data_IF_513249079637
#
_entry.id   IF_513249079637
#
_cell.length_a   1.000
_cell.length_b   1.000
_cell.length_c   1.000
_cell.angle_alpha   90.00
_cell.angle_beta   90.00
_cell.angle_gamma   90.00
#
_symmetry.space_group_name_H-M   'P 1'
#
loop_
_entity.id
_entity.type
_entity.pdbx_description
1 polymer ?
#
# COMPACT_ATOMS: atom_id res chain seq x y z
N UNK A 1 -14.49 15.50 8.11
CA UNK A 1 -13.74 14.41 8.57
C UNK A 1 -12.60 14.15 8.09
N UNK A 2 -11.35 13.86 8.75
CA UNK A 2 -9.79 13.52 8.19
C UNK A 2 -10.21 12.01 6.99
N UNK A 3 -9.65 12.89 5.98
CA UNK A 3 -9.27 11.66 4.72
C UNK A 3 -8.63 10.84 5.05
N UNK A 4 -7.47 10.87 5.72
CA UNK A 4 -6.50 9.78 6.14
C UNK A 4 -6.95 9.11 6.89
N UNK A 5 -7.91 9.06 7.76
CA UNK A 5 -8.61 8.23 8.80
C UNK A 5 -9.62 7.22 7.72
N UNK A 6 -10.49 7.91 7.26
CA UNK A 6 -11.15 7.00 6.38
C UNK A 6 -10.40 6.19 5.76
N UNK A 7 -9.44 6.38 4.81
CA UNK A 7 -8.33 5.03 4.18
C UNK A 7 -8.00 4.31 4.82
N UNK A 8 -7.52 4.76 6.27
CA UNK A 8 -7.03 3.86 7.47
C UNK A 8 -7.83 2.70 7.82
N UNK A 9 -9.44 3.30 7.84
CA UNK A 9 -10.55 3.03 8.39
C UNK A 9 -10.35 1.23 7.21
N UNK A 10 -10.28 1.51 5.66
CA UNK A 10 -10.33 0.53 4.64
C UNK A 10 -9.01 -0.35 4.50
N UNK A 11 -8.21 0.27 4.75
CA UNK A 11 -7.05 -0.83 4.89
C UNK A 11 -7.43 -1.56 6.52
N UNK A 12 -8.34 -1.59 7.49
CA UNK A 12 -8.50 -2.11 8.25
C UNK A 12 -9.39 -3.06 8.40
N UNK A 13 -10.14 -2.61 6.96
CA UNK A 13 -11.37 -4.05 6.67
C UNK A 13 -10.83 -4.48 5.90
N UNK A 14 -9.53 -4.39 4.88
CA UNK A 14 -8.77 -5.77 4.41
C UNK A 14 -8.19 -6.25 4.75
N UNK A 15 -7.29 -6.16 6.20
CA UNK A 15 -6.58 -6.56 7.37
C UNK A 15 -7.76 -7.55 7.95
N UNK A 16 -8.37 -7.26 8.51
CA UNK A 16 -9.78 -8.37 9.09
C UNK A 16 -10.53 -9.01 8.41
N UNK A 17 -11.06 -8.43 6.94
CA UNK A 17 -12.01 -9.23 6.07
C UNK A 17 -11.51 -9.99 4.59
N UNK A 18 -10.41 -10.17 4.61
CA UNK A 18 -9.84 -9.46 2.80
C UNK A 18 -10.84 -10.33 1.30
N UNK A 19 -11.33 -11.40 1.98
CA UNK A 19 -12.80 -11.95 1.48
C UNK A 19 -13.89 -10.87 1.28
N UNK A 20 -13.96 -10.23 1.58
CA UNK A 20 -15.05 -9.33 1.40
C UNK A 20 -14.75 -8.40 0.09
N UNK A 21 -13.64 -7.97 -0.44
CA UNK A 21 -12.95 -7.51 -1.00
C UNK A 21 -11.93 -7.82 -2.41
N UNK A 22 -11.51 -8.97 -1.77
CA UNK A 22 -10.82 -9.67 -2.71
C UNK A 22 -11.65 -10.54 -3.38
N UNK A 23 -11.36 -11.20 -4.74
CA UNK A 23 -12.34 -12.50 -5.28
C UNK A 23 -11.26 -14.03 -4.76
N UNK A 24 -9.93 -13.64 -4.05
CA UNK A 24 -9.49 -14.83 -3.45
C UNK A 24 -8.25 -14.37 -2.36
N UNK A 25 -7.77 -15.19 -1.92
CA UNK A 25 -7.08 -15.00 -0.71
C UNK A 25 -5.27 -14.95 -1.09
N UNK A 26 -5.24 -14.90 -2.77
CA UNK A 26 -3.72 -15.08 -2.90
C UNK A 26 -3.27 -13.63 -2.95
N UNK A 27 -1.82 -13.40 -2.66
CA UNK A 27 -0.96 -12.87 -2.74
C UNK A 27 -0.53 -11.85 -4.01
N UNK A 28 -1.27 -12.08 -4.89
CA UNK A 28 -0.95 -11.55 -6.39
C UNK A 28 -2.50 -10.77 -6.20
N UNK A 29 -3.57 -11.35 -6.10
CA UNK A 29 -4.95 -10.49 -5.79
C UNK A 29 -4.52 -9.47 -4.98
N UNK A 30 -4.29 -9.80 -3.41
CA UNK A 30 -4.25 -8.67 -2.42
C UNK A 30 -3.37 -7.71 -3.18
N UNK A 31 -2.20 -7.65 -4.51
CA UNK A 31 -1.11 -6.89 -4.98
C UNK A 31 -2.02 -5.90 -5.44
N UNK A 32 -2.60 -6.70 -6.84
CA UNK A 32 -2.98 -6.35 -7.65
C UNK A 32 -4.32 -5.03 -7.22
N UNK A 33 -5.27 -5.20 -6.32
CA UNK A 33 -6.54 -4.56 -5.34
C UNK A 33 -5.62 -3.37 -4.91
N UNK A 34 -4.68 -3.45 -4.23
CA UNK A 34 -3.83 -2.31 -3.61
C UNK A 34 -3.34 -1.26 -4.55
N UNK A 35 -2.58 -1.80 -5.49
CA UNK A 35 -2.56 -0.85 -6.52
C UNK A 35 -3.37 -0.57 -6.75
N UNK A 36 -4.28 -0.89 -7.47
CA UNK A 36 -5.51 -0.04 -7.74
C UNK A 36 -6.23 0.70 -7.15
N UNK A 37 -6.35 0.15 -5.85
CA UNK A 37 -6.67 1.02 -4.71
C UNK A 37 -5.72 2.31 -4.50
N UNK A 38 -4.81 2.54 -4.75
CA UNK A 38 -3.30 3.49 -4.16
C UNK A 38 -3.60 4.29 -5.20
N UNK A 39 -3.95 4.00 -7.07
CA UNK A 39 -4.00 4.59 -8.02
C UNK A 39 -5.35 5.66 -8.61
N UNK A 40 -6.69 4.49 -7.74
CA UNK A 40 -7.74 5.30 -7.32
C UNK A 40 -8.44 6.43 -6.57
N UNK A 41 -6.94 6.40 -5.00
CA UNK A 41 -6.98 7.32 -4.20
C UNK A 41 -6.28 8.82 -4.99
N UNK A 42 -5.01 8.02 -5.52
CA UNK A 42 -4.32 9.52 -6.42
C UNK A 42 -5.09 10.02 -7.04
N UNK A 43 -5.95 9.62 -7.93
CA UNK A 43 -7.00 9.97 -8.95
C UNK A 43 -8.32 11.15 -8.52
N UNK A 44 -8.62 10.30 -7.21
CA UNK A 44 -9.91 10.96 -6.82
C UNK A 44 -9.40 12.38 -5.99
N UNK A 45 -7.86 11.99 -5.53
CA UNK A 45 -7.53 13.29 -4.49
C UNK A 45 -6.16 13.92 -5.32
N UNK A 46 -6.32 13.98 -6.13
CA UNK A 46 -5.07 14.97 -7.37
C UNK A 46 -3.72 14.98 -7.30
N UNK A 47 -3.66 13.93 -6.57
CA UNK A 47 -2.33 13.38 -6.66
C UNK A 47 -1.71 12.10 -7.28
N UNK A 48 -1.48 12.76 -8.44
CA UNK A 48 -1.12 11.70 -9.47
C UNK A 48 0.32 10.86 -9.15
N UNK A 49 0.68 11.49 -7.93
CA UNK A 49 2.37 10.62 -7.70
C UNK A 49 2.04 10.40 -7.07
N UNK A 50 1.13 9.34 -6.13
CA UNK A 50 0.94 9.07 -5.09
C UNK A 50 1.81 7.47 -5.05
N UNK A 51 1.05 7.00 -6.10
CA UNK A 51 2.17 5.51 -6.39
C UNK A 51 3.48 5.76 -5.56
N UNK A 52 4.06 6.65 -6.46
CA UNK A 52 5.48 6.99 -6.41
C UNK A 52 5.88 7.56 -5.53
N UNK A 53 5.18 8.48 -4.69
CA UNK A 53 5.57 8.29 -3.36
C UNK A 53 5.52 7.62 -2.42
N UNK A 54 4.77 6.57 -2.23
CA UNK A 54 4.62 5.41 -1.42
C UNK A 54 6.06 4.09 -1.75
N UNK A 55 6.11 3.97 -3.38
CA UNK A 55 7.65 3.48 -3.72
C UNK A 55 8.93 4.43 -3.25
N UNK A 56 9.22 5.62 -2.82
CA UNK A 56 9.97 6.24 -2.65
C UNK A 56 10.60 6.07 -0.89
N UNK A 57 9.14 6.13 -0.33
CA UNK A 57 8.35 6.25 1.38
C UNK A 57 8.90 4.56 1.23
N UNK A 58 9.04 3.59 0.75
CA UNK A 58 8.92 1.99 1.16
C UNK A 58 10.67 1.77 1.00
N UNK A 59 11.25 2.53 -0.19
CA UNK A 59 12.53 2.42 -0.33
C UNK A 59 13.88 3.18 1.05
N UNK A 60 13.18 4.57 1.25
CA UNK A 60 13.95 5.08 1.94
C UNK A 60 13.81 4.15 3.55
N UNK A 61 12.73 3.58 3.86
CA UNK A 61 12.58 2.64 4.79
C UNK A 61 13.05 1.36 5.06
N UNK A 62 13.63 0.63 3.72
CA UNK A 62 14.58 -0.25 4.06
C UNK A 62 15.59 0.17 3.37
N UNK A 63 16.24 1.32 3.12
CA UNK A 63 17.36 1.72 2.84
C UNK A 63 17.95 1.32 1.55
N UNK A 64 17.12 0.90 0.36
CA UNK A 64 17.54 0.03 -0.32
C UNK A 64 17.15 1.26 -1.90
N UNK A 65 17.96 0.66 -2.99
CA UNK A 65 17.83 1.42 -4.45
C UNK A 65 16.94 0.95 -5.15
N UNK A 66 15.78 1.10 -5.36
CA UNK A 66 14.93 -0.02 -6.71
C UNK A 66 14.57 1.27 -7.99
N UNK A 67 14.08 0.27 -8.37
CA UNK A 67 13.38 1.04 -9.96
C UNK A 67 11.93 0.41 -10.06
N UNK A 68 11.58 -0.38 -9.10
CA UNK A 68 9.95 -1.13 -8.65
C UNK A 68 9.09 -0.42 -7.93
N UNK A 69 8.19 -0.64 -8.36
CA UNK A 69 7.25 -0.22 -7.33
C UNK A 69 6.98 -1.18 -5.61
N UNK A 70 7.15 0.10 -4.94
CA UNK A 70 6.74 -0.79 -2.99
C UNK A 70 6.26 -2.00 -3.57
N UNK A 71 5.18 -2.73 -4.26
CA UNK A 71 4.77 -4.12 -3.80
C UNK A 71 5.62 -5.02 -4.01
N UNK A 72 6.54 -4.30 -5.49
CA UNK A 72 7.74 -5.81 -5.89
C UNK A 72 8.73 -5.41 -4.98
N UNK A 73 9.12 -4.36 -4.39
CA UNK A 73 10.23 -4.34 -3.39
C UNK A 73 9.83 -5.09 -2.52
N UNK A 74 8.83 -5.11 -1.68
CA UNK A 74 8.67 -5.54 -0.55
C UNK A 74 9.07 -7.42 -0.84
N UNK A 75 8.20 -8.40 -2.52
CA UNK A 75 8.36 -8.83 -2.86
C UNK A 75 10.21 -9.57 -2.90
N UNK A 76 10.95 -8.43 -3.90
CA UNK A 76 12.18 -8.56 -3.55
C UNK A 76 12.92 -8.69 -2.21
N UNK A 77 12.75 -7.54 -1.02
CA UNK A 77 13.79 -7.51 -0.26
C UNK A 77 12.79 -8.88 0.76
N UNK A 78 11.96 -9.20 0.72
CA UNK A 78 11.10 -9.95 2.16
C UNK A 78 11.28 -11.57 1.23
N UNK A 79 12.25 -11.77 0.30
CA UNK A 79 12.35 -13.05 -0.35
C UNK A 79 12.10 -14.22 0.17
N UNK A 80 12.61 -14.30 1.76
CA UNK A 80 12.47 -14.92 2.23
C UNK A 80 10.60 -15.50 3.35
N UNK A 81 10.17 -14.86 2.89
CA UNK A 81 9.09 -14.65 3.55
C UNK A 81 7.62 -15.39 2.68
N UNK A 82 7.12 -16.32 3.74
CA UNK A 82 5.83 -17.20 3.18
C UNK A 82 4.92 -15.93 2.50
N UNK A 83 3.85 -16.52 1.47
CA UNK A 83 2.71 -15.76 1.10
C UNK A 83 2.22 -15.39 2.01
N UNK A 84 1.31 -15.47 3.04
CA UNK A 84 0.79 -15.08 4.35
C UNK A 84 1.98 -14.16 5.17
N UNK A 85 2.85 -14.07 5.22
CA UNK A 85 3.47 -13.06 5.85
C UNK A 85 4.41 -11.69 5.07
N UNK A 86 4.24 -12.09 3.59
CA UNK A 86 4.27 -11.34 2.67
C UNK A 86 3.02 -10.03 2.31
N UNK A 87 1.52 -10.60 2.38
CA UNK A 87 0.50 -10.10 2.53
C UNK A 87 0.38 -9.42 3.83
N UNK A 88 0.85 -9.78 5.14
CA UNK A 88 0.39 -8.79 6.49
C UNK A 88 1.56 -7.65 5.99
N UNK A 89 3.16 -7.85 5.59
CA UNK A 89 3.80 -6.37 5.12
C UNK A 89 3.43 -5.61 3.97
N UNK A 90 2.49 -6.55 3.70
CA UNK A 90 2.12 -4.98 2.17
C UNK A 90 1.09 -4.51 3.06
N UNK A 91 -0.18 -4.91 3.75
CA UNK A 91 -1.13 -4.15 4.19
C UNK A 91 -0.48 -3.49 4.97
N UNK A 92 0.43 -3.32 6.23
CA UNK A 92 1.08 -2.59 7.05
C UNK A 92 1.66 -1.81 6.25
N UNK A 93 2.65 -2.05 5.71
CA UNK A 93 3.08 -1.09 4.62
C UNK A 93 2.75 0.52 3.82
N UNK A 94 1.63 -0.25 3.48
CA UNK A 94 0.50 0.43 3.29
C UNK A 94 -0.46 0.88 4.49
N UNK A 95 -0.35 0.68 5.56
CA UNK A 95 -1.40 1.51 6.36
C UNK A 95 -0.02 2.43 7.05
N UNK A 96 1.03 1.87 7.08
CA UNK A 96 2.24 2.70 7.62
C UNK A 96 2.58 4.14 6.93
N UNK A 97 2.33 3.91 5.50
CA UNK A 97 2.59 4.99 4.99
C UNK A 97 1.35 6.27 4.91
N UNK A 98 0.44 5.80 5.47
CA UNK A 98 -0.48 6.91 5.61
C UNK A 98 -0.61 7.44 7.06
N UNK A 99 -0.17 6.43 7.72
CA UNK A 99 -0.21 7.03 9.46
C UNK A 99 0.94 7.91 9.29
N UNK A 100 2.36 8.38 8.42
CA UNK A 100 3.55 9.20 9.00
C UNK A 100 3.40 10.04 7.79
N UNK A 101 2.41 9.76 6.75
CA UNK A 101 2.30 10.86 5.38
C UNK A 101 0.68 11.31 5.85
N UNK A 102 0.15 11.78 6.77
CA UNK A 102 -1.57 12.14 7.08
C UNK A 102 -1.76 13.51 6.27
N UNK A 103 -1.46 14.07 5.64
CA UNK A 103 -1.23 15.31 4.43
C UNK A 103 -0.66 14.35 2.84
N UNK A 104 -1.08 13.18 2.71
CA UNK A 104 -0.60 12.65 1.62
C UNK A 104 -1.67 13.27 0.06
N UNK A 105 -2.74 13.61 0.22
CA UNK A 105 -3.62 14.58 -0.44
C UNK A 105 -3.42 15.99 -0.81
N UNK A 106 -2.72 16.56 0.03
CA UNK A 106 -2.85 18.05 -0.34
C UNK A 106 -1.24 19.06 -1.42
N UNK A 107 -0.69 18.10 -1.44
CA UNK A 107 0.57 18.02 -2.46
C UNK A 107 0.02 18.27 -3.92
N UNK A 108 -0.01 19.73 -4.41
CA UNK A 108 -0.67 20.35 -5.80
C UNK A 108 1.05 20.19 -6.00
#
# INVERSE_FOLDING_TARGET
MDITNKVLGWIDVMKRRPLMILSDETLSSLKSYIEGFTDGLGHIYDNGKLRLEISLWFQNKINAQSDMLWTNQILSYYSDKTEEELKIIMLQSLEDYFKENPEWYKKR
#
